data_IF_177664691751
#
_entry.id   IF_177664691751
#
_cell.length_a   1.000
_cell.length_b   1.000
_cell.length_c   1.000
_cell.angle_alpha   90.00
_cell.angle_beta   90.00
_cell.angle_gamma   90.00
#
_symmetry.space_group_name_H-M   'P 1'
#
loop_
_entity.id
_entity.type
_entity.pdbx_description
1 polymer ?
#
# COMPACT_ATOMS: atom_id res chain seq x y z
N UNK A 1 -13.87 6.65 -8.25
CA UNK A 1 -13.84 7.88 -7.31
C UNK A 1 -12.26 8.44 -6.70
N UNK A 2 -11.91 9.46 -6.77
CA UNK A 2 -10.70 10.13 -6.08
C UNK A 2 -10.78 10.41 -4.84
N UNK A 3 -9.78 10.68 -4.26
CA UNK A 3 -9.55 11.19 -2.41
C UNK A 3 -8.27 11.33 -1.80
N UNK A 4 -8.06 11.60 -0.79
CA UNK A 4 -6.86 12.29 -0.23
C UNK A 4 -6.95 11.32 1.54
N UNK A 5 -6.07 10.98 1.35
CA UNK A 5 -5.97 9.83 3.09
C UNK A 5 -4.20 10.07 3.41
N UNK A 6 -4.17 9.69 4.81
CA UNK A 6 -2.92 9.51 5.37
C UNK A 6 -2.59 10.91 6.38
N UNK A 7 -1.49 10.71 6.84
CA UNK A 7 -0.81 11.95 7.35
C UNK A 7 -0.21 13.07 6.49
N UNK A 8 -0.44 12.36 5.13
CA UNK A 8 0.48 13.82 4.52
C UNK A 8 -0.30 13.65 3.10
N UNK A 9 -1.78 13.44 3.14
CA UNK A 9 -2.61 13.62 1.86
C UNK A 9 -2.49 13.11 0.85
N UNK A 10 -2.08 11.68 0.82
CA UNK A 10 -1.73 10.74 -0.72
C UNK A 10 -3.11 10.36 -1.33
N UNK A 11 -2.61 10.05 -2.19
CA UNK A 11 -3.73 10.16 -3.14
C UNK A 11 -4.28 8.96 -3.29
N UNK A 12 -5.66 8.55 -3.35
CA UNK A 12 -6.21 7.39 -3.89
C UNK A 12 -7.07 7.32 -4.80
N UNK A 13 -7.37 6.40 -5.22
CA UNK A 13 -8.47 5.69 -6.52
C UNK A 13 -9.89 5.03 -6.05
N UNK A 14 -10.57 5.02 -5.84
CA UNK A 14 -11.81 3.71 -6.08
C UNK A 14 -12.06 3.47 -7.29
N UNK A 15 -12.73 2.06 -7.55
CA UNK A 15 -13.72 1.99 -8.71
C UNK A 15 -15.23 2.67 -8.25
N UNK A 16 -16.43 2.21 -9.31
CA UNK A 16 -17.61 2.31 -9.01
C UNK A 16 -18.69 1.21 -7.41
N UNK A 17 -17.22 0.17 -7.17
CA UNK A 17 -18.08 -0.45 -5.69
C UNK A 17 -17.22 -0.04 -4.94
N UNK A 18 -15.94 0.85 -5.30
CA UNK A 18 -15.71 1.69 -3.61
C UNK A 18 -14.68 0.93 -3.34
N UNK A 19 -13.51 -0.09 -4.34
CA UNK A 19 -12.97 -0.94 -3.95
C UNK A 19 -11.45 0.31 -4.48
N UNK A 20 -10.43 0.08 -3.70
CA UNK A 20 -9.17 0.77 -4.38
C UNK A 20 -8.63 0.41 -5.19
N UNK A 21 -8.34 0.80 -6.57
CA UNK A 21 -7.55 0.83 -7.74
C UNK A 21 -6.56 1.00 -7.65
N UNK A 22 -5.95 2.52 -7.07
CA UNK A 22 -5.04 3.01 -7.18
C UNK A 22 -4.52 3.45 -6.24
N UNK A 23 -2.57 3.74 -5.86
CA UNK A 23 -2.52 4.87 -5.04
C UNK A 23 -1.49 5.66 -5.36
N UNK A 24 -1.24 6.85 -5.86
CA UNK A 24 -0.59 7.85 -6.45
C UNK A 24 0.13 9.18 -4.94
N UNK A 25 1.76 8.71 -5.40
CA UNK A 25 2.77 9.40 -4.21
C UNK A 25 3.63 10.14 -4.72
N UNK A 26 3.29 11.37 -4.90
CA UNK A 26 4.42 11.77 -5.58
C UNK A 26 5.89 12.54 -4.58
N UNK A 27 5.75 12.40 -3.38
CA UNK A 27 6.66 12.32 -2.26
C UNK A 27 6.22 11.24 -1.07
N UNK A 28 7.14 10.24 -0.96
CA UNK A 28 6.42 9.44 0.34
C UNK A 28 7.72 9.88 1.22
N UNK A 29 7.44 10.11 2.66
CA UNK A 29 8.11 10.64 3.79
C UNK A 29 7.56 9.21 4.65
N UNK A 30 8.23 9.34 5.67
CA UNK A 30 8.63 8.85 6.88
C UNK A 30 7.41 9.43 7.75
N UNK A 31 6.90 9.04 8.55
CA UNK A 31 5.52 9.70 9.54
C UNK A 31 6.22 10.03 10.77
N UNK A 32 6.07 11.01 11.45
CA UNK A 32 6.27 11.89 12.64
C UNK A 32 5.85 11.04 13.91
N UNK A 33 4.93 10.40 13.85
CA UNK A 33 4.64 9.45 15.20
C UNK A 33 5.03 8.47 15.69
N UNK A 34 5.33 8.80 17.23
CA UNK A 34 6.41 7.92 17.62
C UNK A 34 5.50 6.57 17.86
N UNK A 35 4.32 6.12 17.66
CA UNK A 35 3.56 4.97 18.07
C UNK A 35 2.80 4.53 16.99
N UNK A 36 2.43 3.06 16.45
CA UNK A 36 1.93 2.72 15.44
C UNK A 36 0.38 2.81 15.77
N UNK A 37 -0.67 3.33 15.06
CA UNK A 37 -2.08 3.26 15.22
C UNK A 37 -2.57 1.43 15.21
N UNK A 38 -3.83 1.92 16.12
CA UNK A 38 -4.35 0.86 15.73
C UNK A 38 -5.38 0.67 14.33
N UNK A 39 -5.43 -0.51 13.65
CA UNK A 39 -5.86 -0.32 12.24
C UNK A 39 -7.31 -1.34 12.47
N UNK A 40 -8.24 -0.92 11.32
CA UNK A 40 -9.38 -1.81 10.86
C UNK A 40 -8.83 -3.29 10.75
N UNK A 41 -9.26 -4.42 11.09
CA UNK A 41 -8.34 -5.78 11.05
C UNK A 41 -9.39 -6.43 10.19
N UNK A 42 -10.80 -5.63 9.49
CA UNK A 42 -12.17 -6.12 9.05
C UNK A 42 -11.97 -5.49 7.30
N UNK A 43 -10.82 -6.05 6.47
CA UNK A 43 -10.60 -5.94 5.32
C UNK A 43 -12.38 -6.70 4.70
N UNK A 44 -12.74 -5.92 3.38
CA UNK A 44 -13.43 -6.43 3.04
C UNK A 44 -12.99 -7.82 2.11
N UNK A 45 -13.81 -9.19 1.95
CA UNK A 45 -13.28 -10.57 1.19
C UNK A 45 -12.38 -10.85 1.32
N UNK A 46 -11.86 -10.57 2.87
CA UNK A 46 -10.88 -11.02 3.41
C UNK A 46 -10.77 -12.56 4.05
N UNK A 47 -9.75 -13.80 3.31
CA UNK A 47 -9.66 -15.28 3.26
C UNK A 47 -8.69 -15.29 4.80
N UNK A 48 -8.92 -16.74 5.12
CA UNK A 48 -8.39 -16.90 6.40
C UNK A 48 -7.04 -16.94 5.46
N UNK A 49 -5.55 -16.56 6.53
CA UNK A 49 -3.98 -16.26 6.18
C UNK A 49 -4.16 -15.31 5.88
N UNK A 50 -5.12 -14.45 4.94
CA UNK A 50 -5.00 -12.78 5.48
C UNK A 50 -4.53 -12.31 6.23
N UNK A 51 -3.87 -10.72 5.91
CA UNK A 51 -3.74 -9.63 7.13
C UNK A 51 -4.94 -8.44 6.53
N UNK A 52 -4.79 -7.52 6.65
CA UNK A 52 -5.73 -6.02 6.53
C UNK A 52 -4.42 -5.19 6.23
N UNK A 53 -3.65 -5.99 4.94
CA UNK A 53 -2.67 -4.74 4.59
C UNK A 53 -2.73 -3.70 4.30
N UNK A 54 -1.56 -2.84 4.43
CA UNK A 54 -1.61 -1.04 4.23
C UNK A 54 -1.15 -1.55 2.72
N UNK A 55 -1.22 -0.32 2.13
CA UNK A 55 -1.39 -0.34 0.51
C UNK A 55 -0.03 0.75 1.24
N UNK A 56 0.10 2.39 2.04
CA UNK A 56 1.05 2.52 2.50
C UNK A 56 0.82 2.26 3.62
N UNK A 57 2.41 1.70 4.07
CA UNK A 57 2.13 1.33 5.40
C UNK A 57 2.30 2.77 6.65
N UNK A 58 1.68 2.06 8.21
CA UNK A 58 1.96 2.92 8.75
C UNK A 58 3.01 4.30 8.94
N UNK A 59 4.39 3.68 8.29
CA UNK A 59 5.88 4.31 8.96
C UNK A 59 5.62 5.12 7.96
N UNK A 60 5.01 5.34 7.33
CA UNK A 60 4.70 6.52 5.88
C UNK A 60 3.90 7.40 6.28
N UNK A 61 3.07 6.84 7.19
CA UNK A 61 1.79 8.22 7.36
C UNK A 61 0.30 7.33 6.86
N UNK A 62 0.53 6.04 6.40
CA UNK A 62 -0.54 5.49 5.88
C UNK A 62 -2.19 5.73 6.80
N UNK A 63 -2.99 5.48 6.59
CA UNK A 63 -4.74 5.79 7.10
C UNK A 63 -4.87 4.32 7.76
N UNK A 64 -5.15 4.14 8.71
CA UNK A 64 -5.27 2.58 9.23
C UNK A 64 -6.65 2.53 8.86
N UNK A 65 -7.30 3.18 8.52
CA UNK A 65 -8.79 2.90 8.21
C UNK A 65 -8.76 2.11 6.55
N UNK A 66 -10.40 1.66 6.56
CA UNK A 66 -10.66 1.06 4.79
C UNK A 66 -9.86 1.63 3.73
N UNK A 67 -9.72 3.20 3.43
CA UNK A 67 -9.26 4.00 2.96
C UNK A 67 -7.92 3.54 2.86
N UNK A 68 -6.99 2.35 3.12
CA UNK A 68 -5.99 2.25 2.64
C UNK A 68 -5.38 1.15 3.22
N UNK A 69 -6.53 0.26 3.22
CA UNK A 69 -6.21 -1.57 3.78
C UNK A 69 -7.25 -2.43 2.96
N UNK A 70 -6.17 -3.28 2.50
CA UNK A 70 -6.86 -4.58 1.58
C UNK A 70 -6.60 -5.59 1.90
N UNK A 71 -7.62 -6.54 1.71
CA UNK A 71 -7.17 -8.57 2.11
C UNK A 71 -6.05 -8.78 1.48
N UNK A 72 -5.42 -8.58 2.22
CA UNK A 72 -3.67 -9.18 1.57
C UNK A 72 -3.38 -10.39 2.19
N UNK A 73 -2.68 -11.10 1.33
CA UNK A 73 -2.37 -12.74 1.85
C UNK A 73 -1.03 -12.55 3.06
N UNK A 74 -1.07 -12.96 3.68
CA UNK A 74 0.01 -12.93 4.76
C UNK A 74 1.30 -13.09 4.66
N UNK A 75 1.58 -14.38 3.84
CA UNK A 75 2.88 -14.30 3.03
C UNK A 75 3.45 -13.09 1.87
N UNK A 76 2.41 -12.18 1.35
CA UNK A 76 2.65 -11.54 1.09
C UNK A 76 3.13 -10.18 1.26
N UNK A 77 2.38 -9.52 2.57
CA UNK A 77 2.60 -8.67 3.92
C UNK A 77 3.40 -8.87 4.64
N UNK A 78 4.02 -10.28 5.04
CA UNK A 78 5.29 -10.54 5.50
C UNK A 78 6.44 -10.48 4.86
N UNK A 79 6.39 -10.49 3.31
CA UNK A 79 7.64 -10.72 2.41
C UNK A 79 7.08 -9.67 1.47
N UNK A 80 7.47 -10.02 0.36
CA UNK A 80 7.33 -9.57 -0.93
C UNK A 80 6.77 -7.85 -0.54
N UNK A 81 5.66 -7.55 -0.24
CA UNK A 81 5.52 -5.97 0.10
C UNK A 81 6.32 -5.47 0.62
N UNK A 82 6.52 -6.17 2.04
CA UNK A 82 7.18 -5.50 3.02
C UNK A 82 9.09 -5.31 2.88
N UNK A 83 9.39 -6.42 1.91
CA UNK A 83 10.37 -5.80 1.33
C UNK A 83 10.92 -4.47 0.69
N UNK A 84 9.97 -4.48 -0.40
CA UNK A 84 9.79 -2.99 -0.80
C UNK A 84 9.53 -1.82 0.34
N UNK A 85 8.50 -1.95 0.97
CA UNK A 85 8.47 -1.12 2.19
C UNK A 85 9.84 -0.49 3.02
N UNK A 86 10.25 -1.84 3.26
CA UNK A 86 12.07 -1.45 3.98
C UNK A 86 12.66 -0.32 2.60
N UNK A 87 12.80 -0.63 1.52
CA UNK A 87 13.67 -0.70 0.98
C UNK A 87 13.15 1.13 0.56
N UNK A 88 12.07 1.37 0.23
CA UNK A 88 11.46 2.87 0.33
C UNK A 88 11.88 3.49 1.88
N UNK A 89 11.65 2.66 2.53
CA UNK A 89 12.12 3.50 4.04
C UNK A 89 13.34 3.99 4.08
N UNK A 90 14.35 2.77 3.76
CA UNK A 90 15.75 3.23 3.54
C UNK A 90 15.97 4.29 2.76
N UNK A 91 15.51 4.67 1.59
CA UNK A 91 15.95 5.57 0.63
C UNK A 91 15.35 7.14 1.01
N UNK A 92 14.01 6.92 2.13
CA UNK A 92 13.55 8.56 2.77
C UNK A 92 14.24 8.73 3.50
N UNK A 93 15.09 7.93 4.34
CA UNK A 93 15.84 8.06 5.88
C UNK A 93 17.00 8.78 4.89
N UNK A 94 17.84 8.10 4.13
CA UNK A 94 19.03 8.85 3.24
C UNK A 94 18.74 10.00 2.54
N UNK A 95 17.89 10.69 2.33
CA UNK A 95 17.43 11.72 2.01
C UNK A 95 17.19 11.94 0.49
N UNK A 96 16.61 10.55 -0.14
CA UNK A 96 16.51 10.59 -1.42
C UNK A 96 14.77 10.69 -1.99
N UNK A 97 14.55 10.77 -2.76
CA UNK A 97 13.03 11.01 -2.90
C UNK A 97 12.64 9.74 -3.75
N UNK A 98 11.46 9.50 -2.62
CA UNK A 98 10.94 8.16 -3.31
C UNK A 98 9.18 8.70 -3.68
N UNK A 99 9.27 7.94 -5.14
CA UNK A 99 7.38 8.47 -5.59
C UNK A 99 7.24 7.01 -6.13
N UNK A 100 5.99 6.80 -5.72
CA UNK A 100 5.26 5.12 -6.35
C UNK A 100 3.57 5.47 -6.62
N UNK A 101 3.31 4.49 -7.50
CA UNK A 101 1.80 4.29 -7.83
C UNK A 101 2.03 3.35 -7.68
N UNK A 102 0.79 2.27 -7.26
CA UNK A 102 0.32 1.39 -6.71
C UNK A 102 -1.08 1.04 -7.90
N UNK A 103 -1.15 0.28 -8.40
CA UNK A 103 -2.33 -0.14 -9.40
C UNK A 103 -2.84 -1.34 -8.46
N UNK A 104 -4.03 -1.45 -8.29
CA UNK A 104 -4.69 -3.11 -7.77
C UNK A 104 -5.18 -3.96 -8.55
N UNK A 105 -5.21 -4.87 -9.30
CA UNK A 105 -6.29 -6.10 -9.99
C UNK A 105 -6.99 -6.72 -9.07
N UNK A 106 -8.49 -6.53 -9.65
CA UNK A 106 -9.38 -7.53 -9.44
C UNK A 106 -10.05 -8.13 -10.18
N UNK A 107 -10.44 -9.58 -9.49
CA UNK A 107 -11.32 -9.87 -10.30
C UNK A 107 -12.63 -9.38 -10.05
N UNK A 108 -13.67 -10.39 -9.60
CA UNK A 108 -14.88 -10.08 -8.80
C UNK A 108 -15.15 -9.74 -8.05
N UNK A 109 -14.09 -9.90 -6.65
CA UNK A 109 -14.54 -9.73 -5.10
C UNK A 109 -13.64 -8.37 -4.75
N UNK A 110 -13.71 -7.88 -3.50
CA UNK A 110 -12.76 -6.77 -3.00
C UNK A 110 -11.46 -7.41 -2.11
N UNK A 111 -11.05 -8.24 -2.76
CA UNK A 111 -9.79 -8.76 -2.56
C UNK A 111 -9.15 -8.63 -3.76
N UNK A 112 -7.86 -8.09 -3.69
CA UNK A 112 -6.71 -7.64 -4.79
C UNK A 112 -6.24 -8.89 -5.61
N UNK A 113 -6.02 -9.11 -6.54
CA UNK A 113 -5.44 -10.31 -7.34
C UNK A 113 -4.34 -10.29 -6.74
N UNK A 114 -3.74 -9.08 -7.43
CA UNK A 114 -1.95 -8.60 -7.73
C UNK A 114 -2.02 -7.40 -7.54
N UNK A 115 -0.57 -6.69 -6.95
CA UNK A 115 -0.35 -5.61 -7.17
C UNK A 115 0.73 -5.11 -8.21
N UNK A 116 0.31 -4.37 -8.57
CA UNK A 116 1.56 -3.18 -9.61
C UNK A 116 2.12 -2.35 -8.99
N UNK A 117 3.13 -2.22 -9.06
CA UNK A 117 3.81 -1.15 -8.15
C UNK A 117 5.26 -0.55 -8.73
N UNK A 118 4.73 0.65 -9.36
CA UNK A 118 6.08 1.40 -10.11
C UNK A 118 6.39 2.71 -9.60
N UNK A 119 7.70 2.49 -8.79
CA UNK A 119 8.47 3.55 -8.33
C UNK A 119 9.87 4.07 -8.83
N UNK A 120 10.04 5.41 -8.27
CA UNK A 120 10.98 5.94 -8.46
C UNK A 120 12.03 5.87 -7.26
N UNK A 121 12.91 5.72 -7.43
CA UNK A 121 14.19 6.20 -6.12
C UNK A 121 15.02 7.28 -6.84
N UNK A 122 14.89 8.60 -6.35
CA UNK A 122 15.47 9.62 -7.20
C UNK A 122 14.93 9.94 -8.75
N UNK A 123 15.89 9.66 -9.49
CA UNK A 123 15.43 9.31 -11.10
C UNK A 123 15.50 7.67 -11.66
N UNK A 124 15.97 6.90 -10.53
CA UNK A 124 16.02 5.33 -11.05
C UNK A 124 14.33 4.68 -10.82
N UNK A 125 13.91 4.51 -11.87
CA UNK A 125 12.73 3.28 -12.17
C UNK A 125 12.49 2.21 -11.67
N UNK A 126 11.61 1.78 -11.06
CA UNK A 126 11.29 -0.08 -10.84
C UNK A 126 10.03 -0.18 -11.38
N UNK A 127 9.59 -1.09 -12.26
CA UNK A 127 8.72 -2.05 -11.84
C UNK A 127 8.68 -3.29 -11.08
N UNK A 128 7.62 -3.37 -10.57
CA UNK A 128 7.35 -5.01 -10.09
C UNK A 128 5.70 -5.16 -9.87
N UNK A 129 5.74 -6.43 -10.07
CA UNK A 129 4.21 -7.20 -9.94
C UNK A 129 4.00 -8.70 -8.83
N UNK A 130 3.40 -8.02 -7.67
CA UNK A 130 3.47 -8.82 -6.87
C UNK A 130 2.17 -10.00 -6.89
N UNK A 131 1.76 -10.82 -6.89
CA UNK A 131 0.45 -11.87 -6.71
C UNK A 131 -0.11 -12.16 -5.24
N UNK A 132 -1.26 -11.94 -4.99
CA UNK A 132 -1.76 -11.74 -3.89
C UNK A 132 -2.20 -13.12 -3.18
N UNK A 133 -1.19 -13.88 -3.18
CA UNK A 133 -1.54 -15.63 -2.69
C UNK A 133 -0.35 -16.03 -1.59
N UNK A 134 -0.94 -16.90 -0.76
CA UNK A 134 -0.37 -17.71 0.29
C UNK A 134 0.75 -18.66 -0.56
N UNK A 135 1.64 -18.94 -0.66
CA UNK A 135 2.73 -20.39 -1.32
C UNK A 135 1.25 -21.20 -0.18
#
# INVERSE_FOLDING_TARGET
MEYITGEYDYKYRTDHRGRIVAVDIGKLKMTTRKVRLPHDPNTPDKLLGDHAGHLTGDRFGGSPKLDNLVSQASHVNLSSYKKLENKWADAVVKGQQVKLKVTLNYADNSRPMAFYIDYTIDNTQVIESIQNVNP
#
